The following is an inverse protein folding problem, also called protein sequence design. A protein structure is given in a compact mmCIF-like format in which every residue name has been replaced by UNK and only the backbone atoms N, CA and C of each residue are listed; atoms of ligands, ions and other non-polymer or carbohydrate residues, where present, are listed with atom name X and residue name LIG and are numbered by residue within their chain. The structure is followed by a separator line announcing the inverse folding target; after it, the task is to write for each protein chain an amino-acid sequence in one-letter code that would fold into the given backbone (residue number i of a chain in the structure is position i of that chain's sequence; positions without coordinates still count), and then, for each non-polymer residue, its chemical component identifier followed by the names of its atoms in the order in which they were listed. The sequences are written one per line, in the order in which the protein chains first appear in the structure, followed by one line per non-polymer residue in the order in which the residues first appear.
data_IF_245187629996
#
_entry.id   IF_245187629996
#
_cell.length_a   1.000
_cell.length_b   1.000
_cell.length_c   1.000
_cell.angle_alpha   90.00
_cell.angle_beta   90.00
_cell.angle_gamma   90.00
#
_symmetry.space_group_name_H-M   'P 1'
#
loop_
_entity.id
_entity.type
_entity.pdbx_description
1 polymer ?
#
# COMPACT_ATOMS: atom_id res chain seq x y z
N UNK A 1 0.18 -13.59 -6.62
CA UNK A 1 0.82 -14.23 -5.51
C UNK A 1 0.33 -13.44 -4.33
N UNK A 2 0.01 -14.05 -2.87
CA UNK A 2 0.19 -13.93 -1.66
C UNK A 2 1.12 -14.04 -1.22
N UNK A 3 2.06 -12.72 -0.57
CA UNK A 3 3.14 -13.22 0.60
C UNK A 3 2.30 -12.42 1.67
N UNK A 4 2.66 -13.50 2.85
CA UNK A 4 2.50 -13.68 4.29
C UNK A 4 4.04 -13.68 5.06
N UNK A 5 3.22 -13.10 6.63
CA UNK A 5 4.65 -13.04 7.04
C UNK A 5 4.88 -14.71 8.23
N UNK A 6 5.98 -14.96 8.10
CA UNK A 6 6.50 -16.17 9.02
C UNK A 6 5.59 -16.74 9.74
N UNK A 7 5.73 -18.26 9.32
CA UNK A 7 3.97 -18.95 10.55
C UNK A 7 3.57 -19.91 9.65
N UNK A 8 2.55 -20.89 10.31
CA UNK A 8 1.82 -21.71 9.62
C UNK A 8 0.58 -20.59 8.84
N UNK A 9 -0.08 -21.63 7.93
CA UNK A 9 -1.05 -20.71 7.21
C UNK A 9 -2.20 -20.43 8.65
N UNK A 10 -2.55 -19.37 8.15
CA UNK A 10 -3.78 -18.78 9.09
C UNK A 10 -4.43 -17.62 8.23
N UNK A 11 -5.60 -17.23 8.01
CA UNK A 11 -6.16 -15.79 8.12
C UNK A 11 -5.59 -14.79 8.68
N UNK A 12 -4.93 -13.52 8.00
CA UNK A 12 -4.42 -12.21 8.53
C UNK A 12 -3.90 -11.52 7.46
N UNK A 13 -3.21 -10.73 7.46
CA UNK A 13 -2.25 -9.56 7.04
C UNK A 13 -1.90 -10.18 5.53
N UNK A 14 -1.91 -9.86 4.24
CA UNK A 14 -1.89 -10.44 2.85
C UNK A 14 -1.58 -9.11 2.19
N UNK A 15 -0.66 -9.53 1.47
CA UNK A 15 0.01 -8.73 0.32
C UNK A 15 -0.22 -9.43 -1.03
N UNK A 16 -1.37 -9.27 -1.85
CA UNK A 16 -2.06 -9.45 -3.01
C UNK A 16 -1.58 -8.91 -4.41
N UNK A 17 -0.94 -9.33 -5.03
CA UNK A 17 -0.15 -9.35 -6.37
C UNK A 17 -1.07 -10.02 -7.64
N UNK A 18 -1.87 -9.23 -8.39
CA UNK A 18 -2.13 -9.70 -9.30
C UNK A 18 -0.94 -10.11 -10.68
N UNK A 19 -2.04 -11.19 -11.97
CA UNK A 19 -0.73 -10.73 -12.79
C UNK A 19 -0.26 -9.79 -13.66
N UNK A 20 0.99 -10.31 -14.09
CA UNK A 20 1.85 -9.23 -14.92
C UNK A 20 2.42 -7.69 -14.10
N UNK A 21 2.10 -7.91 -13.16
CA UNK A 21 2.44 -6.48 -12.17
C UNK A 21 4.13 -6.92 -12.24
N UNK A 22 4.31 -5.44 -12.64
CA UNK A 22 5.75 -5.17 -12.08
C UNK A 22 5.75 -4.43 -10.66
N UNK A 23 7.11 -4.81 -10.41
CA UNK A 23 7.43 -4.56 -9.13
C UNK A 23 9.12 -4.17 -8.53
N UNK A 24 9.28 -3.20 -9.04
CA UNK A 24 10.56 -2.31 -8.62
C UNK A 24 11.67 -2.82 -7.95
N UNK A 25 12.71 -2.57 -8.30
CA UNK A 25 13.81 -2.71 -6.46
C UNK A 25 13.88 -1.84 -5.56
N UNK A 26 13.41 -2.83 -4.15
CA UNK A 26 13.58 -1.53 -2.86
C UNK A 26 12.43 -1.29 -2.72
N UNK A 27 10.83 -2.13 -3.50
CA UNK A 27 9.81 -1.64 -3.21
C UNK A 27 9.52 -2.42 -1.49
N UNK A 28 8.83 -1.33 -0.92
CA UNK A 28 8.72 -1.39 0.58
C UNK A 28 7.07 -1.91 0.96
N UNK A 29 6.99 -3.22 1.51
CA UNK A 29 5.29 -3.72 1.72
C UNK A 29 5.23 -3.80 2.84
N UNK A 30 5.01 -2.48 3.50
CA UNK A 30 4.42 -2.78 5.41
C UNK A 30 2.95 -2.57 5.30
N UNK A 31 2.92 -3.89 6.32
CA UNK A 31 1.29 -4.75 5.76
C UNK A 31 1.26 -5.19 7.19
N UNK A 32 0.14 -4.79 8.01
CA UNK A 32 -1.01 -5.10 9.05
C UNK A 32 -1.72 -5.35 8.47
N UNK A 33 -3.07 -5.11 7.51
CA UNK A 33 -4.28 -5.25 7.21
C UNK A 33 -4.08 -5.96 6.22
N UNK A 34 -4.14 -5.60 4.76
CA UNK A 34 -3.84 -5.75 3.52
C UNK A 34 -3.29 -4.96 2.51
N UNK A 35 -2.45 -5.43 1.84
CA UNK A 35 -2.31 -4.47 -0.03
C UNK A 35 -2.39 -5.01 -1.04
N UNK A 36 -3.13 -4.98 -1.78
CA UNK A 36 -3.70 -5.39 -3.28
C UNK A 36 -3.41 -4.86 -4.10
N UNK A 37 -2.67 -5.10 -5.08
CA UNK A 37 -1.96 -4.99 -6.19
C UNK A 37 -2.78 -5.45 -7.11
N UNK A 38 -3.64 -5.32 -8.23
CA UNK A 38 -4.23 -6.22 -9.45
C UNK A 38 -3.63 -5.47 -10.98
N UNK A 39 -4.32 -6.29 -11.82
CA UNK A 39 -3.15 -6.93 -12.78
C UNK A 39 -2.87 -5.82 -13.39
N UNK A 40 -2.04 -6.45 -14.56
CA UNK A 40 -1.31 -5.16 -15.26
C UNK A 40 -0.56 -3.62 -14.82
N UNK A 41 -0.71 -4.00 -13.29
CA UNK A 41 0.16 -2.61 -12.58
C UNK A 41 1.34 -2.65 -12.67
N UNK A 42 2.41 -1.68 -12.25
CA UNK A 42 3.59 -0.94 -12.23
C UNK A 42 3.74 -0.43 -11.13
N UNK A 43 5.00 -1.29 -10.12
CA UNK A 43 5.09 -0.49 -8.97
C UNK A 43 6.28 0.33 -9.10
N UNK A 44 7.27 1.59 -9.38
CA UNK A 44 8.25 1.91 -9.05
C UNK A 44 9.12 1.43 -8.09
N UNK A 45 10.49 1.49 -8.59
CA UNK A 45 11.63 1.34 -7.71
C UNK A 45 11.64 2.01 -6.37
N UNK A 46 11.75 1.63 -5.44
CA UNK A 46 11.76 2.63 -3.97
C UNK A 46 10.51 2.74 -3.45
N UNK A 47 9.25 2.50 -4.47
CA UNK A 47 7.99 2.90 -3.08
C UNK A 47 7.57 1.95 -1.81
N UNK A 48 7.29 2.92 -1.26
CA UNK A 48 6.46 2.46 0.10
C UNK A 48 5.10 2.31 0.00
N UNK A 49 4.71 1.16 0.39
CA UNK A 49 2.94 1.15 0.53
C UNK A 49 3.09 0.24 1.65
N UNK A 50 2.21 1.40 2.66
CA UNK A 50 2.29 1.38 4.29
C UNK A 50 0.68 1.53 4.49
N UNK A 51 -0.23 0.15 5.18
CA UNK A 51 -1.67 0.46 5.20
C UNK A 51 -2.14 0.74 6.73
N UNK A 52 -0.81 1.09 7.48
CA UNK A 52 -0.90 1.50 9.12
C UNK A 52 0.04 2.35 8.90
N UNK A 53 -0.45 3.45 10.29
CA UNK A 53 0.39 4.08 11.63
C UNK A 53 -0.10 4.14 12.53
N UNK A 54 1.13 5.34 13.44
CA UNK A 54 0.80 5.27 14.75
C UNK A 54 -0.97 6.39 14.89
N UNK A 55 -1.62 5.65 16.33
CA UNK A 55 -2.52 6.33 16.39
C UNK A 55 -2.52 8.12 16.51
N UNK A 56 -3.17 9.34 16.98
CA UNK A 56 -2.20 10.17 16.88
C UNK A 56 -3.96 10.74 18.38
N UNK A 57 -4.61 10.14 18.39
CA UNK A 57 -6.24 10.71 19.18
C UNK A 57 -6.34 10.93 20.84
N UNK A 58 -5.21 9.80 21.61
CA UNK A 58 -5.13 9.43 22.71
C UNK A 58 -4.02 10.47 23.35
N UNK A 59 -4.68 11.63 23.74
CA UNK A 59 -3.95 12.93 24.12
C UNK A 59 -3.03 12.86 25.71
N UNK A 60 -3.58 11.97 26.52
CA UNK A 60 -3.09 11.30 27.80
C UNK A 60 -1.81 10.54 27.48
N UNK A 61 -1.71 9.43 26.09
CA UNK A 61 -0.60 8.74 25.99
C UNK A 61 0.60 9.26 25.19
N UNK A 62 1.54 8.90 25.03
CA UNK A 62 2.89 9.09 24.50
C UNK A 62 2.50 8.69 22.90
N UNK A 63 3.15 9.55 22.14
CA UNK A 63 2.51 8.87 20.55
C UNK A 63 3.18 7.48 20.23
N UNK A 64 4.29 6.81 21.26
CA UNK A 64 4.67 5.77 20.51
C UNK A 64 3.82 4.62 21.41
N UNK A 65 2.81 5.15 22.36
CA UNK A 65 1.87 4.09 22.98
C UNK A 65 0.71 4.10 22.24
N UNK A 66 0.68 4.75 21.71
CA UNK A 66 -1.03 5.37 20.33
C UNK A 66 -1.14 3.98 20.06
N UNK A 67 -2.50 3.27 19.90
CA UNK A 67 -2.84 2.48 18.90
C UNK A 67 -2.37 2.81 17.68
N UNK A 68 -2.72 1.44 16.76
CA UNK A 68 -2.04 1.31 15.22
C UNK A 68 -3.85 1.79 14.76
N UNK A 69 -3.94 2.56 13.86
CA UNK A 69 -4.90 2.95 12.78
C UNK A 69 -4.28 2.23 11.34
N UNK A 70 -5.39 0.99 11.39
CA UNK A 70 -5.15 0.32 9.86
C UNK A 70 -6.33 0.57 9.09
N UNK A 71 -5.67 0.62 7.54
CA UNK A 71 -6.80 0.75 6.69
C UNK A 71 -6.02 0.05 5.40
N UNK A 72 -6.54 -0.91 4.43
CA UNK A 72 -6.60 -1.69 3.48
C UNK A 72 -5.82 -0.25 2.25
N UNK A 73 -4.62 -0.72 1.52
CA UNK A 73 -4.51 -0.14 0.71
C UNK A 73 -5.01 -1.25 -1.19
N UNK A 74 -5.74 -0.39 -1.85
CA UNK A 74 -5.96 -0.78 -3.42
C UNK A 74 -5.26 -0.38 -4.69
N UNK A 75 -4.59 -0.90 -5.19
CA UNK A 75 -4.26 -0.35 -6.35
C UNK A 75 -5.01 -1.06 -7.58
N UNK A 76 -5.93 -0.49 -8.38
CA UNK A 76 -5.98 -1.16 -9.53
C UNK A 76 -5.66 -1.58 -10.70
N UNK A 77 -6.45 -1.98 -11.52
CA UNK A 77 -5.63 -2.20 -12.84
C UNK A 77 -5.13 -1.54 -13.43
N UNK A 78 -3.94 -1.82 -14.14
CA UNK A 78 -3.35 -1.01 -15.53
C UNK A 78 -2.88 0.75 -14.71
N UNK A 79 -2.23 0.33 -13.49
CA UNK A 79 -2.10 1.55 -13.08
C UNK A 79 -0.37 1.46 -12.94
N UNK A 80 0.15 2.91 -13.14
CA UNK A 80 1.53 2.89 -13.04
C UNK A 80 1.77 4.12 -11.69
N UNK A 81 2.80 3.17 -10.19
CA UNK A 81 3.26 4.02 -9.27
C UNK A 81 4.76 4.79 -10.04
N UNK A 82 4.57 5.51 -9.86
CA UNK A 82 6.29 6.59 -10.08
C UNK A 82 6.91 5.88 -9.02
N UNK A 83 8.26 5.94 -9.39
CA UNK A 83 9.31 5.52 -8.68
C UNK A 83 9.57 6.97 -7.64
N UNK A 84 9.95 5.82 -5.98
CA UNK A 84 9.70 6.85 -4.63
C UNK A 84 8.53 7.29 -4.33
N UNK A 85 7.12 6.97 -5.15
CA UNK A 85 5.99 7.39 -4.28
C UNK A 85 6.06 6.34 -2.67
N UNK A 86 5.17 7.02 -2.22
CA UNK A 86 4.74 6.71 -0.68
C UNK A 86 2.85 6.26 -0.96
N UNK A 87 2.46 5.22 -0.50
CA UNK A 87 1.18 5.10 -0.49
C UNK A 87 0.49 5.40 1.12
N UNK A 88 0.02 5.82 1.14
CA UNK A 88 -0.88 5.90 2.88
C UNK A 88 -1.78 4.86 3.11
N UNK A 89 -2.32 4.18 4.27
CA UNK A 89 -3.17 3.39 4.62
C UNK A 89 -4.50 3.96 3.92
N UNK A 90 -5.56 3.29 3.65
CA UNK A 90 -6.91 3.13 3.19
C UNK A 90 -6.91 4.07 1.63
N UNK A 91 -5.39 4.58 1.08
CA UNK A 91 -5.83 4.94 -0.08
C UNK A 91 -5.97 3.55 -1.08
N UNK A 92 -7.27 4.03 -2.00
CA UNK A 92 -7.57 3.35 -3.29
C UNK A 92 -7.11 4.19 -4.31
N UNK A 93 -6.40 3.24 -5.21
CA UNK A 93 -5.84 3.92 -6.70
C UNK A 93 -6.99 3.35 -8.12
N UNK A 94 -7.65 4.20 -8.63
CA UNK A 94 -8.44 3.62 -9.34
C UNK A 94 -7.99 3.25 -10.73
N UNK A 95 -8.36 2.08 -11.55
CA UNK A 95 -8.18 1.57 -12.92
C UNK A 95 -7.25 2.81 -13.66
N UNK A 96 -6.00 2.57 -14.78
CA UNK A 96 -5.37 3.08 -15.44
C UNK A 96 -4.86 4.39 -14.88
N UNK A 97 -4.56 5.00 -13.78
CA UNK A 97 -4.16 6.11 -13.27
C UNK A 97 -2.84 6.00 -13.31
N UNK A 98 -2.34 7.32 -12.90
CA UNK A 98 -0.71 7.53 -13.02
C UNK A 98 -0.33 7.86 -12.09
N UNK A 99 0.60 7.75 -10.96
CA UNK A 99 1.06 8.44 -10.16
C UNK A 99 2.74 8.96 -10.41
N UNK A 100 2.65 10.20 -10.37
CA UNK A 100 3.89 10.75 -10.41
C UNK A 100 5.03 10.34 -9.97
N UNK A 101 6.32 10.09 -10.02
CA UNK A 101 7.59 9.65 -9.55
C UNK A 101 7.49 10.63 -7.72
N UNK A 102 8.06 9.93 -6.80
CA UNK A 102 8.24 10.64 -5.48
C UNK A 102 6.95 11.49 -5.01
N UNK A 103 5.61 10.98 -5.52
CA UNK A 103 4.52 11.44 -5.34
C UNK A 103 3.91 11.10 -3.46
N UNK A 104 3.68 11.63 -2.33
CA UNK A 104 3.12 11.08 -1.18
C UNK A 104 1.38 11.11 -1.20
N UNK A 105 0.70 9.70 -1.59
CA UNK A 105 -0.19 9.85 -2.09
C UNK A 105 -0.85 9.59 -0.68
N UNK A 106 -1.82 10.83 -0.29
CA UNK A 106 -2.57 11.08 0.71
C UNK A 106 -4.28 10.35 1.11
N UNK A 107 -4.83 10.21 -0.36
CA UNK A 107 -6.14 10.00 -0.29
C UNK A 107 -6.14 9.38 -1.75
N UNK A 108 -7.41 8.73 -1.93
CA UNK A 108 -7.64 7.98 -3.04
C UNK A 108 -7.98 8.91 -4.55
N UNK A 109 -7.01 8.41 -5.51
CA UNK A 109 -7.36 8.73 -7.07
C UNK A 109 -8.12 8.28 -7.77
N UNK A 110 -9.15 8.59 -8.30
CA UNK A 110 -9.66 8.47 -9.74
C UNK A 110 -9.25 7.37 -10.76
N UNK A 111 -10.55 6.67 -11.32
CA UNK A 111 -9.97 6.02 -12.22
C UNK A 111 -9.69 7.04 -13.41
N UNK A 112 -8.38 6.69 -14.24
CA UNK A 112 -8.16 7.50 -15.81
C UNK A 112 -7.34 8.68 -15.49
N UNK A 113 -6.98 9.04 -14.01
CA UNK A 113 -6.18 9.93 -13.55
C UNK A 113 -4.49 10.27 -13.75
#
# INVERSE_FOLDING_TARGET
MYFKFDGYWQPGPSIHIGDRVFIGRGVEFNVHGSIRIDDDSGIGSGCVLADHNHGTAVIAARMRDQPAEIAPIHIGRDVIVGVNSVILKGVEIGDGAVVAAGSVVTRSIPANE
#
